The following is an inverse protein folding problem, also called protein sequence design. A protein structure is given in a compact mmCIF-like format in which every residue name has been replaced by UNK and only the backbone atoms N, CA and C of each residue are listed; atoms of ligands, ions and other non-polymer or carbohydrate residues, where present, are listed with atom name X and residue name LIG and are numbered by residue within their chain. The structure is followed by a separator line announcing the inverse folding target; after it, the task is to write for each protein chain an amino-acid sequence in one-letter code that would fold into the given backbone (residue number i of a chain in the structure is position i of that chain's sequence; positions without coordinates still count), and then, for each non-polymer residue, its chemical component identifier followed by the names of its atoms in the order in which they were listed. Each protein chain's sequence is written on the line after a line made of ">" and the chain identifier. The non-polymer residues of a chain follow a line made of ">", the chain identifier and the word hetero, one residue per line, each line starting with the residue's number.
data_IF_056801023961
#
_entry.id   IF_056801023961
#
_cell.length_a   1.000
_cell.length_b   1.000
_cell.length_c   1.000
_cell.angle_alpha   90.00
_cell.angle_beta   90.00
_cell.angle_gamma   90.00
#
_symmetry.space_group_name_H-M   'P 1'
#
loop_
_entity.id
_entity.type
_entity.pdbx_description
1 polymer ?
#
# COMPACT_ATOMS: atom_id res chain seq x y z
N UNK A 1 30.66 3.51 22.65
CA UNK A 1 29.06 4.07 22.14
C UNK A 1 29.31 5.16 21.01
N UNK A 2 30.42 5.45 21.04
CA UNK A 2 30.60 6.79 20.06
C UNK A 2 30.63 6.09 18.42
N UNK A 3 31.36 4.92 18.57
CA UNK A 3 31.45 4.63 17.39
C UNK A 3 30.07 3.84 16.65
N UNK A 4 28.97 3.69 17.70
CA UNK A 4 27.72 2.52 17.43
C UNK A 4 26.77 3.58 16.94
N UNK A 5 26.90 4.89 18.04
CA UNK A 5 26.31 6.24 17.42
C UNK A 5 26.36 7.16 16.08
N UNK A 6 27.68 6.83 16.06
CA UNK A 6 28.12 7.47 14.50
C UNK A 6 27.51 6.15 13.65
N UNK A 7 27.76 5.27 13.76
CA UNK A 7 27.04 3.73 12.58
C UNK A 7 25.59 3.73 12.69
N UNK A 8 25.15 4.24 13.81
CA UNK A 8 23.43 4.29 13.82
C UNK A 8 22.84 6.02 13.02
N UNK A 9 23.52 6.72 13.23
CA UNK A 9 23.19 8.00 12.27
C UNK A 9 23.53 7.69 10.45
N UNK A 10 24.63 7.39 10.15
CA UNK A 10 25.14 7.25 8.78
C UNK A 10 23.98 5.79 8.13
N UNK A 11 23.62 4.98 8.73
CA UNK A 11 22.38 3.98 8.33
C UNK A 11 21.31 4.78 8.49
N UNK A 12 20.70 5.57 9.56
CA UNK A 12 19.22 6.24 8.93
C UNK A 12 18.98 7.42 8.34
N UNK A 13 20.45 8.19 7.80
CA UNK A 13 20.57 9.13 7.10
C UNK A 13 20.53 8.26 5.20
N UNK A 14 21.23 7.06 5.68
CA UNK A 14 21.50 6.20 3.94
C UNK A 14 19.63 5.63 3.87
N UNK A 15 19.50 5.13 5.14
CA UNK A 15 17.96 4.13 4.54
C UNK A 15 17.27 5.62 4.47
N UNK A 16 16.95 6.64 5.04
CA UNK A 16 15.97 7.33 5.13
C UNK A 16 15.92 8.06 3.53
N UNK A 17 17.15 8.13 3.07
CA UNK A 17 16.95 8.69 1.57
C UNK A 17 16.84 7.40 0.37
N UNK A 18 16.64 6.58 0.84
CA UNK A 18 16.40 5.26 -0.03
C UNK A 18 14.49 5.08 0.22
N UNK A 19 14.55 5.36 1.21
CA UNK A 19 12.99 5.26 1.52
C UNK A 19 12.12 6.27 1.16
N UNK A 20 13.19 7.84 0.85
CA UNK A 20 12.53 9.07 0.51
C UNK A 20 12.50 8.81 -1.26
N UNK A 21 13.43 8.24 -2.06
CA UNK A 21 13.56 8.20 -3.34
C UNK A 21 12.07 7.05 -4.09
N UNK A 22 12.30 5.68 -2.92
CA UNK A 22 11.07 4.62 -3.25
C UNK A 22 9.76 5.42 -2.74
N UNK A 23 9.74 6.14 -1.93
CA UNK A 23 7.93 6.92 -2.35
C UNK A 23 7.96 7.72 -3.05
N UNK A 24 8.69 8.42 -3.63
CA UNK A 24 8.05 9.43 -4.59
C UNK A 24 7.94 8.54 -5.98
N UNK A 25 8.60 7.55 -5.75
CA UNK A 25 7.79 6.20 -6.98
C UNK A 25 6.96 6.11 -6.73
N UNK A 26 6.53 5.00 -5.67
CA UNK A 26 5.48 4.46 -5.68
C UNK A 26 4.23 5.71 -5.62
N UNK A 27 4.51 6.81 -4.81
CA UNK A 27 3.76 7.59 -4.65
C UNK A 27 3.13 7.98 -6.39
N UNK A 28 3.85 8.56 -7.19
CA UNK A 28 3.47 8.78 -8.58
C UNK A 28 2.74 7.70 -9.52
N UNK A 29 2.91 6.29 -9.15
CA UNK A 29 2.29 5.10 -9.55
C UNK A 29 0.79 5.43 -9.24
N UNK A 30 1.03 5.26 -7.74
CA UNK A 30 -0.37 5.08 -7.28
C UNK A 30 -1.13 6.43 -7.16
N UNK A 31 -0.98 7.40 -7.01
CA UNK A 31 -1.64 9.01 -8.04
C UNK A 31 -1.62 8.92 -9.15
N UNK A 32 -1.15 8.25 -10.10
CA UNK A 32 -1.08 8.59 -11.40
C UNK A 32 -0.45 9.65 -11.99
N UNK A 33 0.56 10.45 -10.90
CA UNK A 33 1.96 11.27 -10.91
C UNK A 33 1.43 12.02 -10.29
N UNK A 34 2.28 13.82 -9.84
CA UNK A 34 2.28 14.09 -8.85
C UNK A 34 3.86 14.07 -8.19
N UNK A 35 3.87 14.11 -7.02
CA UNK A 35 5.08 13.92 -6.03
C UNK A 35 5.11 13.55 -4.70
N UNK A 36 5.70 13.10 -3.81
CA UNK A 36 5.61 12.48 -2.60
C UNK A 36 6.99 13.00 -1.57
N UNK A 37 7.17 13.57 -1.21
CA UNK A 37 8.82 13.63 -0.28
C UNK A 37 8.95 13.49 1.09
N UNK A 38 10.03 13.15 1.74
CA UNK A 38 9.67 13.36 2.91
C UNK A 38 10.53 14.13 3.52
N UNK A 39 10.48 15.31 4.82
CA UNK A 39 11.52 15.76 5.44
C UNK A 39 11.79 15.45 6.53
N UNK A 40 12.79 16.07 7.23
CA UNK A 40 13.47 16.11 8.25
C UNK A 40 12.96 17.13 9.20
N UNK A 41 12.64 17.04 10.40
CA UNK A 41 12.79 18.58 11.39
C UNK A 41 14.31 19.18 11.36
N UNK A 42 13.89 19.92 11.26
CA UNK A 42 15.66 20.75 11.42
C UNK A 42 15.60 21.44 12.50
N UNK A 43 16.84 21.33 12.69
CA UNK A 43 17.10 22.14 14.04
C UNK A 43 17.38 20.90 15.56
N UNK A 44 16.96 19.55 15.11
CA UNK A 44 16.85 18.60 16.11
C UNK A 44 17.55 17.47 15.95
N UNK A 45 18.39 16.57 16.63
CA UNK A 45 19.19 15.22 16.92
C UNK A 45 18.38 14.68 15.38
N UNK A 46 19.54 14.30 14.43
CA UNK A 46 18.84 13.65 13.15
C UNK A 46 18.26 12.03 14.05
N UNK A 47 18.15 11.70 15.08
CA UNK A 47 17.79 9.76 15.42
C UNK A 47 16.63 10.41 16.63
N UNK A 48 16.38 11.63 16.62
CA UNK A 48 14.97 12.30 17.20
C UNK A 48 14.14 12.94 16.41
N UNK A 49 14.60 13.56 15.53
CA UNK A 49 14.15 14.20 14.33
C UNK A 49 12.74 13.55 14.30
N UNK A 50 11.41 14.96 13.85
CA UNK A 50 10.30 14.07 13.57
C UNK A 50 10.67 13.78 12.06
N UNK A 51 9.66 13.22 11.56
CA UNK A 51 9.37 13.22 10.00
C UNK A 51 8.14 13.35 9.54
N UNK A 52 8.31 14.65 8.56
CA UNK A 52 6.87 15.28 7.73
C UNK A 52 6.78 14.40 6.69
N UNK A 53 5.51 13.98 6.07
CA UNK A 53 5.54 13.82 4.69
C UNK A 53 4.43 15.11 4.07
N UNK A 54 5.44 15.14 2.81
CA UNK A 54 4.98 16.28 2.26
C UNK A 54 4.22 15.23 0.94
N UNK A 55 3.07 16.02 0.40
CA UNK A 55 2.69 15.45 -0.98
C UNK A 55 1.92 16.78 -1.45
N UNK A 56 2.26 16.33 -3.43
CA UNK A 56 1.68 17.08 -4.23
C UNK A 56 0.59 15.98 -5.49
N UNK A 57 -0.14 15.74 -5.23
CA UNK A 57 -1.25 15.14 -5.84
C UNK A 57 -1.35 15.67 -6.77
N UNK A 58 -1.64 15.34 -8.37
CA UNK A 58 -2.01 15.70 -9.53
C UNK A 58 -2.85 16.52 -9.58
N UNK A 59 -2.35 17.86 -10.25
CA UNK A 59 -2.97 19.24 -10.08
C UNK A 59 -2.83 20.07 -8.71
N UNK A 60 -2.40 19.58 -8.18
CA UNK A 60 -2.69 20.32 -6.43
C UNK A 60 -0.91 20.94 -6.45
N UNK A 61 -1.30 21.76 -5.39
CA UNK A 61 -0.03 22.12 -4.73
C UNK A 61 0.42 21.60 -3.79
N UNK A 62 1.94 21.63 -3.70
CA UNK A 62 2.82 20.84 -2.30
C UNK A 62 2.01 21.16 -1.45
N UNK A 63 1.51 20.51 -0.24
CA UNK A 63 1.10 20.31 0.61
C UNK A 63 1.49 19.07 1.97
N UNK A 64 1.45 19.50 3.14
CA UNK A 64 1.63 18.89 4.49
C UNK A 64 0.81 17.92 4.34
N UNK A 65 0.83 16.35 4.48
CA UNK A 65 -0.18 15.24 4.43
C UNK A 65 -1.29 15.96 5.39
N UNK A 66 -1.68 16.38 6.65
CA UNK A 66 -2.32 16.97 7.09
C UNK A 66 -3.67 17.61 6.54
N UNK A 67 -3.06 18.31 5.63
CA UNK A 67 -4.23 19.33 5.01
C UNK A 67 -4.58 18.45 3.38
N UNK A 68 -4.59 17.09 2.98
CA UNK A 68 -5.13 16.20 2.53
C UNK A 68 -6.19 15.85 2.28
N UNK A 69 -7.08 15.34 1.45
CA UNK A 69 -8.39 14.85 2.13
C UNK A 69 -8.49 13.69 2.48
N UNK A 70 -9.50 12.51 3.28
CA UNK A 70 -9.21 11.91 3.59
C UNK A 70 -8.47 10.44 2.67
N UNK A 71 -9.13 10.36 1.62
CA UNK A 71 -8.79 9.83 0.49
C UNK A 71 -7.28 9.37 0.16
N UNK A 72 -6.90 10.98 0.33
CA UNK A 72 -5.77 11.39 -0.58
C UNK A 72 -4.27 10.89 0.73
N UNK A 73 -4.90 10.85 2.08
CA UNK A 73 -4.11 10.35 3.01
C UNK A 73 -3.93 9.02 3.50
N UNK A 74 -4.57 8.49 3.15
CA UNK A 74 -4.97 6.97 2.90
C UNK A 74 -4.26 6.71 1.72
N UNK A 75 -3.96 7.09 0.64
CA UNK A 75 -3.30 7.32 -0.49
C UNK A 75 -1.66 7.37 -0.15
N UNK A 76 -1.44 8.65 0.87
CA UNK A 76 0.02 8.80 0.70
C UNK A 76 0.57 7.71 1.60
N UNK A 77 -0.43 7.53 2.92
CA UNK A 77 0.42 6.57 3.80
C UNK A 77 0.73 4.63 2.91
N UNK A 78 -0.21 4.56 2.04
CA UNK A 78 0.00 3.17 1.49
C UNK A 78 1.11 3.73 0.76
N UNK A 79 1.24 4.32 -0.18
CA UNK A 79 2.48 4.90 -0.66
C UNK A 79 3.79 5.02 -0.01
N UNK A 80 4.13 5.17 1.03
CA UNK A 80 5.19 5.17 2.03
C UNK A 80 5.16 3.37 2.52
N UNK A 81 4.07 2.98 2.64
CA UNK A 81 3.60 1.58 3.37
C UNK A 81 4.73 0.64 2.21
N UNK A 82 3.88 1.04 0.43
CA UNK A 82 4.57 0.13 -0.56
C UNK A 82 6.44 0.28 -0.37
N UNK A 83 6.61 1.42 0.07
CA UNK A 83 8.01 2.08 -0.68
C UNK A 83 9.21 1.31 0.08
N UNK A 84 8.41 1.44 1.65
CA UNK A 84 9.25 0.65 2.47
C UNK A 84 9.46 -0.36 2.43
N UNK A 85 8.11 -1.36 1.86
CA UNK A 85 7.54 -3.41 1.28
C UNK A 85 8.91 -3.28 0.20
N UNK A 86 8.88 -1.88 -0.73
CA UNK A 86 9.77 -2.63 -2.00
C UNK A 86 11.28 -2.46 -1.35
N UNK A 87 11.96 -1.65 -0.34
CA UNK A 87 12.80 -1.95 0.10
C UNK A 87 13.20 -2.96 0.92
N UNK A 88 12.56 -3.05 1.39
CA UNK A 88 12.52 -4.69 2.37
C UNK A 88 11.65 -5.64 2.44
N UNK A 89 11.47 -6.22 1.43
CA UNK A 89 10.12 -7.12 1.03
C UNK A 89 10.52 -8.01 2.72
N UNK A 90 8.77 -8.16 3.24
CA UNK A 90 8.71 -8.92 4.65
C UNK A 90 7.95 -10.65 3.54
N UNK A 91 7.94 -11.77 3.87
CA UNK A 91 7.61 -13.10 3.59
C UNK A 91 6.13 -12.87 3.63
N UNK A 92 5.57 -12.24 4.36
CA UNK A 92 4.22 -12.27 4.24
C UNK A 92 3.68 -10.61 4.69
N UNK A 93 2.75 -9.94 4.50
CA UNK A 93 2.20 -8.68 5.03
C UNK A 93 0.30 -8.84 5.07
N UNK A 94 -0.26 -8.67 6.40
CA UNK A 94 -1.49 -8.77 6.43
C UNK A 94 -1.65 -7.04 6.37
N UNK A 95 -2.80 -6.71 5.39
CA UNK A 95 -3.20 -5.66 5.45
C UNK A 95 -5.11 -5.80 5.64
N UNK A 96 -5.32 -4.50 6.85
CA UNK A 96 -6.73 -4.72 7.17
C UNK A 96 -7.57 -3.79 6.60
N UNK A 97 -8.37 -3.68 6.01
CA UNK A 97 -8.73 -2.60 5.62
C UNK A 97 -8.47 -1.27 5.02
N UNK A 98 -7.11 -0.92 4.73
CA UNK A 98 -6.39 -0.14 4.51
C UNK A 98 -6.83 0.97 3.24
N UNK A 99 -7.41 0.55 2.21
CA UNK A 99 -8.10 1.09 1.16
C UNK A 99 -9.69 1.44 1.62
N UNK A 100 -9.82 1.10 2.36
CA UNK A 100 -11.12 1.51 2.97
C UNK A 100 -11.78 3.00 2.65
N UNK A 101 -11.13 4.20 2.63
CA UNK A 101 -11.00 5.43 2.49
C UNK A 101 -10.98 6.00 1.07
N UNK A 102 -10.43 4.62 0.00
CA UNK A 102 -10.13 5.02 -1.09
C UNK A 102 -11.38 5.39 -1.95
N UNK A 103 -11.55 5.91 -3.24
CA UNK A 103 -12.94 6.00 -4.25
C UNK A 103 -11.90 4.70 -5.09
N UNK A 104 -12.97 4.02 -5.97
CA UNK A 104 -13.07 3.34 -6.95
C UNK A 104 -11.84 2.91 -7.81
N UNK A 105 -11.54 4.12 -8.27
CA UNK A 105 -10.31 4.19 -9.27
C UNK A 105 -8.55 4.50 -8.38
N UNK A 106 -8.77 5.03 -7.35
CA UNK A 106 -7.69 4.48 -6.68
C UNK A 106 -7.62 3.11 -5.67
N UNK A 107 -8.53 2.54 -5.70
CA UNK A 107 -8.73 0.82 -5.19
C UNK A 107 -8.50 -0.21 -6.32
N UNK A 108 -8.44 0.48 -7.58
CA UNK A 108 -8.04 -0.36 -8.60
C UNK A 108 -6.37 0.02 -9.02
N UNK A 109 -6.06 1.04 -8.72
CA UNK A 109 -4.29 1.16 -8.85
C UNK A 109 -3.63 1.08 -7.60
N UNK A 110 -4.25 0.65 -6.56
CA UNK A 110 -3.93 0.15 -5.17
C UNK A 110 -3.84 -1.59 -5.67
N UNK A 111 -5.05 -2.16 -6.18
CA UNK A 111 -4.69 -3.98 -6.04
C UNK A 111 -3.82 -3.71 -7.56
N UNK A 112 -3.78 -3.53 -8.17
CA UNK A 112 -2.68 -3.47 -9.43
C UNK A 112 -1.41 -3.58 -8.73
N UNK A 113 -1.05 -2.34 -7.80
CA UNK A 113 0.30 -2.39 -7.38
C UNK A 113 0.45 -3.18 -6.31
N UNK A 114 -0.29 -3.76 -5.54
CA UNK A 114 -0.09 -4.79 -4.51
C UNK A 114 -0.16 -6.19 -5.06
N UNK A 115 -0.65 -6.34 -6.59
CA UNK A 115 0.02 -7.68 -7.44
C UNK A 115 0.92 -7.47 -8.00
N UNK A 116 1.60 -6.67 -8.02
CA UNK A 116 3.34 -6.57 -8.50
C UNK A 116 4.10 -6.38 -7.31
N UNK A 117 4.08 -6.15 -6.11
CA UNK A 117 4.99 -6.85 -4.87
C UNK A 117 4.60 -8.75 -4.33
N UNK A 118 3.17 -9.24 -5.20
CA UNK A 118 3.45 -10.65 -4.56
C UNK A 118 4.44 -11.46 -5.62
N UNK A 119 5.05 -11.00 -6.22
CA UNK A 119 6.36 -11.87 -6.35
C UNK A 119 7.32 -11.91 -5.02
N UNK A 120 7.33 -11.38 -4.31
CA UNK A 120 8.80 -10.88 -3.21
C UNK A 120 7.73 -11.64 -1.88
N UNK A 121 6.55 -10.87 -1.74
CA UNK A 121 5.73 -11.03 -0.77
C UNK A 121 4.36 -12.27 -0.91
N UNK A 122 3.75 -12.70 0.23
CA UNK A 122 2.68 -13.42 0.51
C UNK A 122 1.77 -11.88 0.94
N UNK A 123 0.48 -11.70 0.38
CA UNK A 123 -0.18 -10.71 1.14
C UNK A 123 -1.76 -11.22 1.44
N UNK A 124 -2.03 -11.34 2.59
CA UNK A 124 -3.17 -11.37 3.01
C UNK A 124 -4.31 -10.09 3.39
N UNK A 125 -5.14 -10.21 2.86
CA UNK A 125 -6.09 -8.62 2.38
C UNK A 125 -7.23 -9.07 3.11
N UNK A 126 -7.95 -8.44 3.87
CA UNK A 126 -8.66 -8.39 4.33
C UNK A 126 -9.75 -7.24 4.25
N UNK A 127 -10.53 -7.17 3.77
CA UNK A 127 -11.69 -6.26 2.17
C UNK A 127 -12.65 -6.69 1.63
N UNK A 128 -13.90 -5.35 1.95
CA UNK A 128 -15.02 -5.25 1.07
C UNK A 128 -15.04 -5.06 0.09
N UNK A 129 -13.97 -4.41 -0.74
CA UNK A 129 -13.68 -3.58 -2.01
C UNK A 129 -13.54 -4.53 -3.23
N UNK A 130 -14.78 -4.62 -3.81
CA UNK A 130 -14.53 -5.42 -5.25
C UNK A 130 -13.45 -5.47 -6.08
N UNK A 131 -12.91 -4.71 -6.47
CA UNK A 131 -11.66 -4.04 -7.06
C UNK A 131 -10.53 -4.90 -6.62
N UNK A 132 -10.24 -4.80 -5.35
CA UNK A 132 -9.06 -5.79 -4.01
C UNK A 132 -9.67 -6.69 -4.72
N UNK A 133 -10.71 -7.60 -4.44
CA UNK A 133 -11.45 -9.04 -4.44
C UNK A 133 -10.75 -9.58 -6.22
N UNK A 134 -10.75 -8.64 -6.91
CA UNK A 134 -11.14 -9.05 -8.18
C UNK A 134 -9.24 -9.36 -8.77
N UNK A 135 -8.28 -8.62 -8.02
CA UNK A 135 -7.20 -8.81 -8.20
C UNK A 135 -6.22 -9.50 -6.76
N UNK A 136 -7.35 -10.63 -6.43
CA UNK A 136 -6.51 -11.86 -5.95
C UNK A 136 -6.68 -12.85 -6.49
N UNK A 137 -5.80 -13.92 -6.08
CA UNK A 137 -5.40 -15.20 -6.91
C UNK A 137 -6.56 -16.22 -5.91
N UNK A 138 -7.30 -16.10 -4.97
CA UNK A 138 -7.62 -16.74 -3.82
C UNK A 138 -8.80 -16.24 -2.54
N UNK A 139 -9.89 -15.97 -2.56
CA UNK A 139 -10.89 -15.58 -2.21
C UNK A 139 -10.87 -16.61 -1.10
N UNK A 140 -11.44 -16.16 0.37
CA UNK A 140 -11.44 -16.93 1.02
C UNK A 140 -12.87 -15.93 1.70
N UNK A 141 -14.38 -16.39 1.57
CA UNK A 141 -15.60 -16.01 2.32
C UNK A 141 -15.63 -16.32 3.80
N UNK A 142 -15.86 -15.40 4.82
CA UNK A 142 -16.13 -15.62 6.15
C UNK A 142 -18.08 -15.72 6.62
N UNK A 143 -18.38 -16.94 6.51
CA UNK A 143 -19.94 -16.84 6.42
C UNK A 143 -20.07 -17.22 7.49
N UNK A 144 -21.61 -16.96 8.47
CA UNK A 144 -22.28 -17.14 10.07
C UNK A 144 -23.13 -18.25 9.69
N UNK A 145 -24.02 -19.19 9.14
CA UNK A 145 -24.47 -19.76 9.26
C UNK A 145 -25.45 -20.58 10.82
N UNK A 146 -24.59 -20.54 11.48
CA UNK A 146 -24.97 -20.82 12.82
C UNK A 146 -24.54 -19.23 13.86
N UNK A 147 -25.79 -18.60 14.78
CA UNK A 147 -24.99 -17.76 15.77
C UNK A 147 -23.60 -18.24 16.27
N UNK A 148 -22.72 -17.31 16.12
CA UNK A 148 -21.10 -17.31 16.78
C UNK A 148 -20.31 -18.79 16.17
N UNK A 149 -20.66 -18.99 15.01
CA UNK A 149 -20.01 -20.17 14.53
C UNK A 149 -19.26 -18.98 12.76
N UNK A 150 -18.18 -18.78 12.76
CA UNK A 150 -17.69 -19.00 11.75
C UNK A 150 -17.46 -20.01 10.77
N UNK A 151 -17.94 -20.26 9.30
CA UNK A 151 -17.78 -20.84 8.05
C UNK A 151 -16.70 -19.72 7.18
N UNK A 152 -16.09 -21.02 6.81
CA UNK A 152 -15.24 -20.52 5.69
C UNK A 152 -15.03 -21.36 4.57
N UNK A 153 -15.58 -20.76 3.32
CA UNK A 153 -15.41 -20.77 1.85
C UNK A 153 -14.49 -20.10 1.06
N UNK A 154 -13.79 -20.94 0.13
CA UNK A 154 -12.75 -20.96 -0.71
C UNK A 154 -13.28 -20.88 -2.05
N UNK A 155 -12.13 -19.80 -3.14
CA UNK A 155 -12.46 -19.86 -4.41
C UNK A 155 -11.03 -19.63 -4.89
N UNK A 156 -10.45 -20.26 -5.44
CA UNK A 156 -9.53 -19.97 -6.57
C UNK A 156 -9.82 -18.92 -7.70
N UNK A 157 -9.48 -18.22 -7.79
CA UNK A 157 -9.78 -17.11 -8.86
C UNK A 157 -8.82 -17.83 -10.31
N UNK A 158 -8.91 -18.69 -10.95
CA UNK A 158 -8.17 -19.05 -12.55
C UNK A 158 -8.28 -18.27 -13.81
N UNK A 159 -7.39 -17.49 -13.48
CA UNK A 159 -7.24 -16.59 -15.12
C UNK A 159 -8.21 -17.01 -16.16
N UNK A 160 -7.85 -18.73 -16.49
CA UNK A 160 -7.79 -19.41 -18.01
C UNK A 160 -9.92 -19.61 -17.51
N UNK A 161 -10.75 -19.50 -16.60
CA UNK A 161 -12.10 -19.88 -16.81
C UNK A 161 -12.93 -18.47 -17.15
N UNK A 162 -12.10 -18.02 -17.47
CA UNK A 162 -13.29 -16.41 -18.07
C UNK A 162 -13.36 -16.46 -19.66
N UNK A 163 -12.60 -16.88 -20.64
CA UNK A 163 -12.85 -17.08 -21.75
C UNK A 163 -13.76 -17.98 -22.25
N UNK A 164 -14.83 -17.59 -22.92
CA UNK A 164 -16.18 -17.76 -23.84
C UNK A 164 -16.50 -19.29 -23.94
N UNK A 165 -17.46 -19.34 -23.18
CA UNK A 165 -18.92 -20.41 -23.70
C UNK A 165 -20.03 -19.50 -24.23
N UNK A 166 -20.21 -19.46 -25.32
CA UNK A 166 -21.49 -18.70 -25.35
C UNK A 166 -22.88 -19.79 -24.90
N UNK A 167 -23.75 -18.98 -24.48
CA UNK A 167 -25.04 -19.82 -23.98
C UNK A 167 -25.66 -20.34 -25.17
N UNK A 168 -25.41 -21.40 -25.39
CA UNK A 168 -26.34 -22.32 -26.51
C UNK A 168 -27.93 -21.83 -25.91
N UNK A 169 -28.80 -21.11 -26.95
CA UNK A 169 -29.94 -21.15 -26.80
C UNK A 169 -30.85 -22.44 -26.95
N UNK A 170 -31.69 -23.06 -25.92
CA UNK A 170 -32.28 -24.41 -26.12
C UNK A 170 -33.84 -23.60 -25.77
#
# INVERSE_FOLDING_TARGET
>A
IEELDTGMRNQFIEKFQEIKVEFDKVFKELFGGGRGTLELEEDVDILEAGIRIISQPPGKKLQNMMQLSGGEKALTAISLLFAIQNLKPSPFCLLDEIEAALDDSNVDRYAKYLHKLTKNTQFIVITHRRGTMAAADRLYGITMQEKGVSTLVSVDLIEDQLDDKPAKQE
#
